data_IF_767955065135
#
_entry.id   IF_767955065135
#
_cell.length_a   1.000
_cell.length_b   1.000
_cell.length_c   1.000
_cell.angle_alpha   90.00
_cell.angle_beta   90.00
_cell.angle_gamma   90.00
#
_symmetry.space_group_name_H-M   'P 1'
#
loop_
_entity.id
_entity.type
_entity.pdbx_description
1 polymer ?
#
# COMPACT_ATOMS: atom_id res chain seq x y z
N UNK A 1 -9.41 23.62 48.28
CA UNK A 1 -8.28 23.38 47.33
C UNK A 1 -7.69 24.53 47.48
N UNK A 2 -6.18 24.45 47.68
CA UNK A 2 -4.95 25.53 47.42
C UNK A 2 -4.21 25.80 46.19
N UNK A 3 -4.32 26.76 46.21
CA UNK A 3 -3.23 26.97 44.62
C UNK A 3 -1.29 27.63 45.15
N UNK A 4 -0.39 26.87 44.87
CA UNK A 4 0.46 27.65 45.47
C UNK A 4 2.24 26.67 44.83
N UNK A 5 2.59 27.81 45.18
CA UNK A 5 4.07 27.19 44.26
C UNK A 5 5.12 25.82 45.35
N UNK A 6 5.01 24.80 44.91
CA UNK A 6 5.74 24.11 46.11
C UNK A 6 7.29 23.56 45.15
N UNK A 7 8.33 23.59 46.08
CA UNK A 7 9.57 22.79 45.34
C UNK A 7 9.27 21.69 45.29
N UNK A 8 9.64 21.36 43.84
CA UNK A 8 9.45 19.99 43.04
C UNK A 8 10.12 18.85 43.71
N UNK A 9 11.21 18.65 44.80
CA UNK A 9 11.52 17.98 45.67
C UNK A 9 10.53 17.63 46.30
N UNK A 10 9.51 18.02 46.82
CA UNK A 10 7.89 17.93 47.77
C UNK A 10 6.81 17.35 47.03
N UNK A 11 7.57 16.88 45.78
CA UNK A 11 6.06 16.12 45.43
C UNK A 11 6.45 14.67 45.18
N UNK A 12 5.61 14.20 45.62
CA UNK A 12 5.75 12.38 45.80
C UNK A 12 4.53 11.53 45.07
N UNK A 13 5.50 10.86 44.17
CA UNK A 13 4.78 10.29 43.39
C UNK A 13 4.32 9.14 43.98
N UNK A 14 2.54 9.06 43.33
CA UNK A 14 2.26 8.21 43.44
C UNK A 14 2.81 6.59 42.86
N UNK A 15 3.12 5.67 43.80
CA UNK A 15 3.68 4.31 43.50
C UNK A 15 3.19 3.52 42.52
N UNK A 16 1.77 3.56 42.77
CA UNK A 16 0.71 2.71 41.92
C UNK A 16 0.03 3.69 41.09
N UNK A 17 1.24 4.27 40.06
CA UNK A 17 0.29 4.65 38.80
C UNK A 17 0.64 3.84 37.99
N UNK A 18 -0.74 3.78 37.26
CA UNK A 18 -0.49 2.64 35.84
C UNK A 18 0.06 3.16 34.75
N UNK A 19 0.15 4.28 34.51
CA UNK A 19 0.46 5.04 33.31
C UNK A 19 2.02 4.75 33.10
N UNK A 20 2.87 4.01 32.20
CA UNK A 20 4.25 4.09 31.43
C UNK A 20 4.15 5.77 30.73
N UNK A 21 4.73 6.44 30.98
CA UNK A 21 5.33 7.90 30.85
C UNK A 21 6.62 8.08 30.34
N UNK A 22 7.56 7.51 30.48
CA UNK A 22 8.90 8.44 30.40
C UNK A 22 9.16 8.32 28.90
N UNK A 23 8.72 7.83 28.12
CA UNK A 23 8.63 8.35 26.32
C UNK A 23 8.09 9.49 25.98
N UNK A 24 7.16 10.11 26.64
CA UNK A 24 6.42 11.16 26.97
C UNK A 24 6.89 12.25 27.41
N UNK A 25 7.95 11.71 28.60
CA UNK A 25 9.29 13.34 29.03
C UNK A 25 9.61 14.37 27.66
N UNK A 26 10.11 13.64 26.94
CA UNK A 26 10.58 15.11 26.39
C UNK A 26 9.88 15.80 25.40
N UNK A 27 8.80 15.10 24.98
CA UNK A 27 7.58 16.16 24.23
C UNK A 27 7.09 17.27 25.31
N UNK A 28 6.60 16.72 26.77
CA UNK A 28 6.52 17.69 27.72
C UNK A 28 7.22 18.34 27.72
N UNK A 29 8.83 17.94 28.07
CA UNK A 29 9.69 19.45 28.29
C UNK A 29 9.77 20.47 27.34
N UNK A 30 10.06 19.68 26.27
CA UNK A 30 10.02 21.10 24.72
C UNK A 30 8.91 21.61 25.05
N UNK A 31 7.63 21.05 25.24
CA UNK A 31 6.19 21.97 25.42
C UNK A 31 6.52 23.34 26.51
N UNK A 32 7.26 22.69 27.72
CA UNK A 32 6.98 23.83 28.82
C UNK A 32 8.54 24.39 28.56
N UNK A 33 9.46 24.48 27.38
CA UNK A 33 10.62 25.12 27.60
C UNK A 33 9.74 26.76 26.77
N UNK A 34 9.37 26.04 26.08
CA UNK A 34 8.33 26.59 24.86
C UNK A 34 7.32 27.96 25.30
N UNK A 35 6.49 26.77 26.03
CA UNK A 35 5.05 27.57 26.53
C UNK A 35 5.39 28.18 27.73
N UNK A 36 5.70 27.50 28.65
CA UNK A 36 6.14 27.62 30.27
C UNK A 36 4.85 26.46 30.43
N UNK A 37 4.54 26.51 32.26
CA UNK A 37 3.42 25.75 32.66
C UNK A 37 1.96 26.96 32.38
N UNK A 38 1.49 26.26 31.33
CA UNK A 38 0.19 27.30 30.99
C UNK A 38 -1.44 26.61 31.36
N UNK A 39 -1.11 25.05 31.34
CA UNK A 39 -2.00 24.19 32.11
C UNK A 39 -1.63 23.93 33.34
N UNK A 40 -2.45 23.83 34.23
CA UNK A 40 -2.65 23.40 35.91
C UNK A 40 -2.25 22.20 36.08
N UNK A 41 -1.66 21.45 35.69
CA UNK A 41 -1.60 19.91 35.33
C UNK A 41 -1.26 19.23 36.66
N UNK A 42 -0.67 19.72 37.44
CA UNK A 42 -0.26 19.15 38.90
C UNK A 42 -0.92 19.47 39.99
N UNK A 43 -1.71 18.51 40.17
CA UNK A 43 -2.74 18.10 41.45
C UNK A 43 -2.20 16.77 42.56
N UNK A 44 -2.31 17.42 43.79
CA UNK A 44 -1.20 16.53 45.27
C UNK A 44 -2.79 16.67 46.20
N UNK A 45 -2.25 15.45 47.21
CA UNK A 45 -3.14 15.69 48.55
C UNK A 45 -2.79 16.26 49.08
N UNK A 46 -3.18 16.13 50.79
CA UNK A 46 -3.24 16.68 51.74
C UNK A 46 -1.12 16.81 52.18
N UNK A 47 -0.82 15.09 51.78
CA UNK A 47 0.72 14.71 51.86
C UNK A 47 1.42 14.79 50.61
N UNK A 48 1.40 15.59 49.52
CA UNK A 48 2.43 15.92 48.89
C UNK A 48 2.06 15.06 47.59
N UNK A 49 1.41 13.62 47.85
CA UNK A 49 1.18 12.52 46.82
C UNK A 49 0.44 13.21 45.50
N UNK A 50 0.96 12.94 44.62
CA UNK A 50 0.37 13.35 43.19
C UNK A 50 -0.50 12.54 42.97
N UNK A 51 -1.52 13.04 42.56
CA UNK A 51 -2.66 12.77 41.75
C UNK A 51 -3.01 12.59 40.41
N UNK A 52 -2.70 14.23 40.07
CA UNK A 52 -2.14 14.34 38.95
C UNK A 52 -0.67 14.91 37.99
N UNK A 53 -0.26 15.01 37.27
CA UNK A 53 0.57 15.68 36.56
C UNK A 53 2.35 15.30 36.52
N UNK A 54 2.19 13.35 36.63
CA UNK A 54 3.11 12.65 37.06
C UNK A 54 4.12 13.08 35.79
N UNK A 55 3.69 13.12 34.95
CA UNK A 55 4.82 13.63 33.13
C UNK A 55 4.73 15.05 33.46
N UNK A 56 4.21 15.78 33.72
CA UNK A 56 4.60 17.25 33.81
C UNK A 56 5.42 17.45 34.98
N UNK A 57 5.91 16.59 35.97
CA UNK A 57 6.48 16.50 37.49
C UNK A 57 7.71 15.86 36.68
N UNK A 58 7.95 15.13 36.21
CA UNK A 58 9.14 14.55 35.54
C UNK A 58 9.62 15.42 34.60
N UNK A 59 8.93 15.82 33.60
CA UNK A 59 9.74 17.19 32.59
C UNK A 59 10.39 18.09 33.16
N UNK A 60 9.15 18.59 34.32
CA UNK A 60 9.93 20.07 34.88
C UNK A 60 11.36 19.08 35.69
N UNK A 61 11.69 17.92 36.28
CA UNK A 61 13.06 17.62 36.80
C UNK A 61 13.75 17.53 35.82
N UNK A 62 13.26 17.13 34.10
CA UNK A 62 14.43 16.97 33.43
C UNK A 62 14.92 18.40 33.14
N UNK A 63 14.34 19.33 33.01
CA UNK A 63 14.48 20.57 32.75
C UNK A 63 14.85 21.81 34.14
N UNK A 64 15.41 20.85 35.31
CA UNK A 64 16.22 21.50 36.12
C UNK A 64 15.78 22.63 37.01
N UNK A 65 14.13 22.47 36.65
CA UNK A 65 13.26 23.42 37.72
C UNK A 65 13.11 23.11 38.79
N UNK A 66 13.61 24.31 40.29
CA UNK A 66 13.46 23.81 41.54
C UNK A 66 12.39 23.95 42.22
N UNK A 67 10.97 24.74 41.33
CA UNK A 67 9.97 24.77 41.95
C UNK A 67 9.16 24.78 41.17
N UNK A 68 7.53 23.63 41.24
CA UNK A 68 6.47 23.82 40.78
C UNK A 68 5.45 24.71 40.97
N UNK A 69 5.11 25.49 39.77
CA UNK A 69 4.23 27.18 40.32
C UNK A 69 2.99 26.21 39.82
N UNK A 70 1.83 26.96 40.72
CA UNK A 70 0.35 27.09 40.98
C UNK A 70 0.09 25.62 41.24
N UNK A 71 1.06 24.94 42.15
CA UNK A 71 -0.17 23.51 42.12
C UNK A 71 -1.25 23.20 43.01
N UNK A 72 -2.23 22.39 42.62
CA UNK A 72 -3.16 22.55 43.33
C UNK A 72 -3.40 21.13 44.33
N UNK A 73 -3.87 21.65 45.95
CA UNK A 73 -3.52 20.82 46.81
C UNK A 73 -4.94 20.76 47.38
N UNK A 74 -5.11 19.18 47.07
CA UNK A 74 -6.52 19.48 47.72
C UNK A 74 -6.76 18.46 48.71
N UNK A 75 -7.92 18.73 49.89
CA UNK A 75 -8.29 18.35 51.07
C UNK A 75 -9.39 17.73 51.22
N UNK A 76 -9.45 16.69 52.42
CA UNK A 76 -10.77 15.70 52.54
C UNK A 76 -11.20 15.14 51.60
N UNK A 77 -10.33 14.58 50.78
CA UNK A 77 -11.15 13.15 49.49
C UNK A 77 -10.64 12.18 49.91
N UNK A 78 -11.79 11.18 50.18
CA UNK A 78 -11.37 9.57 50.90
C UNK A 78 -10.15 8.88 49.88
N UNK A 79 -9.63 8.05 49.85
CA UNK A 79 -8.23 7.17 49.21
C UNK A 79 -8.86 6.73 48.18
N UNK A 80 -10.38 5.90 47.59
CA UNK A 80 -11.16 5.73 47.29
C UNK A 80 -11.10 6.66 45.87
N UNK A 81 -11.67 7.89 46.16
CA UNK A 81 -12.10 9.05 45.67
C UNK A 81 -10.67 9.55 44.77
N UNK A 82 -9.75 9.67 45.54
CA UNK A 82 -8.19 9.92 45.17
C UNK A 82 -7.81 8.60 43.92
N UNK A 83 -7.83 7.59 44.28
CA UNK A 83 -7.78 6.90 43.22
C UNK A 83 -8.74 7.06 41.92
N UNK A 84 -10.18 7.18 42.26
CA UNK A 84 -10.79 6.95 41.37
C UNK A 84 -10.62 8.37 40.13
N UNK A 85 -10.03 9.56 40.70
CA UNK A 85 -9.91 10.86 40.49
C UNK A 85 -8.56 10.50 39.52
N UNK A 86 -7.65 9.96 39.69
CA UNK A 86 -5.68 9.12 39.09
C UNK A 86 -6.31 8.81 38.12
N UNK A 87 -7.62 7.93 37.58
CA UNK A 87 -7.81 7.03 36.41
C UNK A 87 -8.56 7.89 35.69
N UNK A 88 -9.76 8.85 36.39
CA UNK A 88 -10.32 9.64 35.45
C UNK A 88 -9.72 10.94 34.15
N UNK A 89 -8.66 11.34 35.02
CA UNK A 89 -8.05 12.15 34.66
C UNK A 89 -7.07 12.09 33.54
N UNK A 90 -6.70 10.10 33.47
CA UNK A 90 -6.05 9.54 32.57
C UNK A 90 -6.83 9.20 31.29
N UNK A 91 -8.18 8.88 31.84
CA UNK A 91 -9.38 7.86 30.71
C UNK A 91 -9.94 8.95 30.46
N UNK A 92 -10.62 10.26 31.21
CA UNK A 92 -11.38 10.86 30.33
C UNK A 92 -11.32 12.17 29.22
N UNK A 93 -10.00 12.33 28.85
CA UNK A 93 -8.88 13.11 27.76
C UNK A 93 -9.03 11.91 26.65
N UNK A 94 -9.09 10.42 26.61
CA UNK A 94 -9.37 9.80 25.23
C UNK A 94 -10.41 9.73 25.22
N UNK A 95 -11.69 9.85 25.77
CA UNK A 95 -13.17 10.29 25.39
C UNK A 95 -13.16 10.56 24.28
N UNK A 96 -12.57 12.14 24.12
CA UNK A 96 -12.21 12.98 22.92
C UNK A 96 -11.92 12.63 21.68
N UNK A 97 -12.81 12.37 20.90
CA UNK A 97 -12.21 12.25 19.51
C UNK A 97 -11.71 13.72 18.53
N UNK A 98 -10.67 13.44 17.68
CA UNK A 98 -10.31 14.57 16.35
C UNK A 98 -11.02 15.24 15.72
N UNK A 99 -11.64 15.96 15.49
CA UNK A 99 -12.10 16.27 13.90
C UNK A 99 -10.89 16.72 13.05
N UNK A 100 -10.56 15.81 12.27
CA UNK A 100 -9.33 15.89 11.57
C UNK A 100 -9.29 16.59 10.21
N UNK A 101 -10.88 17.25 9.59
CA UNK A 101 -11.22 18.45 8.82
C UNK A 101 -9.94 19.86 9.53
N UNK A 102 -10.90 19.87 10.64
CA UNK A 102 -10.56 21.12 11.64
C UNK A 102 -9.00 21.05 12.04
N UNK A 103 -8.65 20.27 12.54
CA UNK A 103 -7.49 20.14 13.15
C UNK A 103 -5.78 20.43 11.56
N UNK A 104 -6.44 19.69 10.63
CA UNK A 104 -5.67 19.87 9.41
C UNK A 104 -5.68 21.30 9.46
N UNK A 105 -6.95 22.04 9.21
CA UNK A 105 -6.54 23.52 9.07
C UNK A 105 -5.47 24.23 9.87
N UNK A 106 -5.67 24.07 10.97
CA UNK A 106 -4.61 24.51 12.51
C UNK A 106 -3.25 24.20 11.95
N UNK A 107 -3.26 22.91 11.72
CA UNK A 107 -1.91 22.45 11.45
C UNK A 107 -0.78 23.00 10.72
N UNK A 108 -1.55 23.36 9.34
CA UNK A 108 -1.27 23.68 8.13
C UNK A 108 -0.73 25.21 8.41
N UNK A 109 -2.13 25.83 8.76
CA UNK A 109 -1.90 27.84 9.36
C UNK A 109 -0.17 27.77 10.51
N UNK A 110 0.06 26.59 10.84
CA UNK A 110 1.17 26.68 11.87
C UNK A 110 2.93 26.29 10.99
N UNK A 111 2.66 25.50 9.63
CA UNK A 111 3.48 25.12 9.05
C UNK A 111 3.60 26.74 8.20
N UNK A 112 2.58 27.35 7.67
CA UNK A 112 2.69 28.46 7.16
C UNK A 112 4.02 29.89 7.48
N UNK A 113 3.48 29.81 8.91
CA UNK A 113 4.25 30.43 9.63
C UNK A 113 5.66 30.36 10.20
N UNK A 114 6.06 28.91 10.00
CA UNK A 114 7.23 27.99 10.44
C UNK A 114 7.36 27.30 11.75
N UNK A 115 6.02 27.17 12.36
CA UNK A 115 5.99 27.15 13.50
C UNK A 115 6.26 25.54 13.61
N UNK A 116 6.78 25.43 14.44
CA UNK A 116 7.52 23.38 14.83
C UNK A 116 6.10 22.94 15.39
N UNK A 117 5.39 21.93 14.33
CA UNK A 117 4.09 21.42 14.93
C UNK A 117 4.51 20.09 15.63
N UNK A 118 5.54 19.29 15.59
CA UNK A 118 6.34 18.59 17.11
C UNK A 118 5.78 19.04 18.03
N UNK A 119 5.72 20.36 18.50
CA UNK A 119 5.29 21.00 19.74
C UNK A 119 3.69 20.40 20.32
N UNK A 120 2.87 20.03 19.18
CA UNK A 120 1.43 19.91 18.85
C UNK A 120 1.63 18.26 19.87
N UNK A 121 2.33 17.32 19.75
CA UNK A 121 2.29 16.07 20.03
C UNK A 121 1.85 15.22 19.21
N UNK A 122 1.94 15.59 17.72
CA UNK A 122 1.37 15.34 16.99
C UNK A 122 2.82 14.50 16.27
N UNK A 123 2.74 13.45 15.90
CA UNK A 123 4.03 13.07 15.48
C UNK A 123 3.84 13.00 13.86
N UNK A 124 5.23 12.92 12.98
CA UNK A 124 5.19 13.08 10.86
C UNK A 124 4.76 12.40 10.67
N UNK A 125 4.52 11.01 11.35
CA UNK A 125 3.52 10.12 10.37
C UNK A 125 2.04 10.15 10.49
N UNK A 126 1.50 10.59 12.29
CA UNK A 126 -0.10 10.93 11.95
C UNK A 126 -0.24 12.46 11.41
N UNK A 127 0.76 13.11 11.38
CA UNK A 127 0.89 14.19 10.21
C UNK A 127 0.57 13.97 8.83
N UNK A 128 1.66 12.83 8.11
CA UNK A 128 1.06 12.43 6.86
C UNK A 128 -0.03 11.40 6.62
N UNK A 129 -0.69 11.18 7.62
CA UNK A 129 -2.26 11.09 7.74
C UNK A 129 -2.89 11.98 7.31
N UNK A 130 -3.19 12.76 7.34
CA UNK A 130 -4.24 14.01 8.01
C UNK A 130 -3.78 15.05 6.73
N UNK A 131 -2.57 15.13 5.95
CA UNK A 131 -2.10 15.58 4.89
C UNK A 131 -1.64 14.25 4.00
N UNK A 132 -2.63 13.65 3.13
CA UNK A 132 -2.73 12.85 2.22
C UNK A 132 -2.48 14.09 1.16
N UNK A 133 -0.98 13.29 0.26
CA UNK A 133 -1.04 14.39 -0.61
C UNK A 133 -1.99 14.45 -2.12
N UNK A 134 -2.34 15.07 -2.84
CA UNK A 134 -3.50 14.78 -3.39
C UNK A 134 -2.83 14.13 -4.34
N UNK A 135 -3.47 12.74 -3.93
CA UNK A 135 -3.54 11.95 -5.06
C UNK A 135 -3.81 11.68 -6.27
N UNK A 136 -3.25 11.25 -7.33
CA UNK A 136 -3.03 11.52 -8.52
C UNK A 136 -4.98 10.63 -9.08
N UNK A 137 -5.81 11.88 -9.37
CA UNK A 137 -6.70 10.44 -9.47
C UNK A 137 -6.53 10.23 -10.68
N UNK A 138 -6.43 8.66 -10.43
CA UNK A 138 -6.64 7.41 -11.60
C UNK A 138 -7.76 6.99 -12.28
N UNK A 139 -7.56 7.51 -13.44
CA UNK A 139 -8.55 7.01 -14.35
C UNK A 139 -8.04 6.25 -15.54
N UNK A 140 -8.99 5.09 -15.86
CA UNK A 140 -8.98 4.40 -16.89
C UNK A 140 -9.07 5.28 -18.21
N UNK A 141 -7.85 4.53 -19.29
CA UNK A 141 -7.78 5.48 -20.28
C UNK A 141 -8.63 4.80 -21.56
N UNK A 142 -8.61 5.74 -22.50
CA UNK A 142 -9.77 5.84 -23.86
C UNK A 142 -8.93 4.49 -24.95
N UNK A 143 -7.88 4.07 -24.69
CA UNK A 143 -7.18 3.18 -25.82
C UNK A 143 -8.20 2.65 -26.23
N UNK A 144 -8.35 2.25 -27.89
CA UNK A 144 -8.68 1.32 -28.59
C UNK A 144 -8.30 1.10 -29.50
N UNK A 145 -8.27 -0.25 -29.13
CA UNK A 145 -6.80 -1.03 -30.02
C UNK A 145 -7.46 -0.94 -31.75
N UNK A 146 -6.58 -0.99 -33.17
CA UNK A 146 -7.22 -1.27 -34.36
C UNK A 146 -7.61 -2.86 -34.09
N UNK A 147 -8.22 -3.68 -35.25
CA UNK A 147 -8.76 -4.52 -35.29
C UNK A 147 -7.99 -5.80 -35.40
N UNK A 148 -6.38 -4.72 -36.63
CA UNK A 148 -5.20 -6.05 -36.90
C UNK A 148 -4.11 -5.02 -36.31
N UNK A 149 -3.28 -5.94 -35.28
CA UNK A 149 -2.49 -5.25 -34.81
C UNK A 149 -1.59 -5.95 -35.62
N UNK A 150 -0.76 -4.56 -36.70
CA UNK A 150 0.52 -4.93 -37.04
C UNK A 150 1.63 -4.66 -36.32
N UNK A 151 3.09 -5.20 -36.60
CA UNK A 151 3.62 -5.12 -35.59
C UNK A 151 5.24 -5.49 -36.20
N UNK A 152 6.11 -4.56 -36.06
CA UNK A 152 7.34 -5.35 -36.36
C UNK A 152 8.47 -5.13 -35.47
N UNK A 153 7.64 -5.62 -34.21
CA UNK A 153 8.33 -6.22 -33.09
C UNK A 153 8.81 -7.46 -32.60
N UNK A 154 10.05 -7.88 -32.23
CA UNK A 154 10.10 -9.19 -32.30
C UNK A 154 10.76 -9.63 -31.07
N UNK A 155 10.66 -10.95 -30.61
CA UNK A 155 11.00 -11.41 -29.00
C UNK A 155 12.54 -11.04 -28.94
N UNK A 156 12.86 -10.66 -28.14
CA UNK A 156 14.22 -9.91 -27.45
C UNK A 156 14.04 -8.58 -27.41
N UNK A 157 13.65 -7.74 -28.44
CA UNK A 157 13.30 -6.74 -28.51
C UNK A 157 13.09 -5.83 -27.09
N UNK A 158 13.47 -4.49 -26.51
CA UNK A 158 14.11 -4.02 -25.50
C UNK A 158 13.39 -2.86 -25.75
N UNK A 159 12.16 -2.03 -25.31
CA UNK A 159 11.81 -0.72 -25.57
C UNK A 159 12.16 0.07 -24.41
N UNK A 160 12.51 1.44 -23.84
CA UNK A 160 12.07 1.96 -23.43
C UNK A 160 11.20 3.00 -23.60
N UNK A 161 9.92 3.39 -22.46
CA UNK A 161 9.13 4.33 -22.86
C UNK A 161 8.92 5.41 -21.51
N UNK A 162 9.78 6.25 -21.53
CA UNK A 162 10.03 7.53 -20.47
C UNK A 162 11.00 6.83 -19.69
N UNK A 163 10.10 6.47 -18.58
CA UNK A 163 11.30 5.87 -17.50
C UNK A 163 10.61 4.30 -17.33
N UNK A 164 9.93 3.87 -17.88
CA UNK A 164 9.65 2.36 -18.16
C UNK A 164 10.23 1.75 -18.98
N UNK A 165 10.20 0.38 -18.55
CA UNK A 165 10.76 -1.22 -19.25
C UNK A 165 10.20 -1.71 -20.11
N UNK A 166 10.19 -2.27 -21.51
CA UNK A 166 9.18 -3.28 -21.84
C UNK A 166 10.16 -4.02 -22.53
N UNK A 167 10.17 -5.22 -22.38
CA UNK A 167 10.33 -6.25 -22.87
C UNK A 167 9.69 -7.42 -23.69
N UNK A 168 9.83 -7.22 -25.09
CA UNK A 168 9.39 -8.75 -25.68
C UNK A 168 9.75 -9.67 -25.18
N UNK A 169 9.34 -10.82 -24.33
CA UNK A 169 10.31 -11.92 -23.43
C UNK A 169 10.10 -12.90 -23.17
N UNK A 170 10.62 -13.86 -22.27
CA UNK A 170 10.07 -14.61 -21.84
C UNK A 170 10.73 -14.86 -20.30
N UNK A 171 9.77 -14.75 -19.65
CA UNK A 171 9.57 -13.84 -18.15
C UNK A 171 10.13 -15.68 -17.11
N UNK A 172 10.06 -17.00 -17.87
CA UNK A 172 10.99 -18.06 -17.20
C UNK A 172 12.25 -17.92 -17.75
N UNK A 173 12.89 -16.73 -18.44
CA UNK A 173 14.33 -16.71 -18.92
C UNK A 173 15.29 -15.62 -17.88
N UNK A 174 16.37 -16.15 -16.82
CA UNK A 174 16.67 -15.37 -16.34
C UNK A 174 17.65 -14.10 -16.65
N UNK A 175 17.87 -14.34 -17.93
CA UNK A 175 18.49 -13.48 -19.14
C UNK A 175 17.33 -12.51 -19.74
N UNK A 176 16.51 -12.82 -20.13
CA UNK A 176 15.43 -11.87 -20.36
C UNK A 176 15.05 -10.99 -18.66
N UNK A 177 15.00 -11.65 -18.07
CA UNK A 177 14.57 -10.52 -16.85
C UNK A 177 15.69 -9.65 -16.23
N UNK A 178 16.88 -10.27 -16.16
CA UNK A 178 18.27 -9.77 -15.99
C UNK A 178 18.34 -8.43 -16.94
N UNK A 179 18.09 -8.74 -18.54
CA UNK A 179 17.95 -7.41 -19.51
C UNK A 179 16.92 -6.53 -18.97
N UNK A 180 15.56 -6.48 -18.82
CA UNK A 180 14.62 -6.20 -18.42
C UNK A 180 15.04 -5.14 -17.59
N UNK A 181 15.57 -5.63 -15.91
CA UNK A 181 15.84 -5.33 -14.49
C UNK A 181 17.00 -4.44 -15.20
N UNK A 182 17.91 -4.64 -15.62
CA UNK A 182 19.37 -3.87 -15.96
C UNK A 182 20.01 -3.23 -14.62
N UNK A 183 20.22 -4.15 -13.68
CA UNK A 183 20.87 -4.40 -12.33
C UNK A 183 19.42 -3.35 -11.53
N UNK A 184 18.61 -3.09 -11.64
CA UNK A 184 17.67 -2.60 -10.80
C UNK A 184 16.98 -3.70 -9.60
N UNK A 185 16.43 -2.89 -8.79
CA UNK A 185 15.59 -4.28 -7.89
C UNK A 185 14.11 -3.60 -7.69
N UNK A 186 13.10 -4.28 -7.82
CA UNK A 186 11.98 -4.09 -7.69
C UNK A 186 11.28 -3.96 -6.43
N UNK A 187 10.37 -2.54 -6.05
CA UNK A 187 9.98 -2.73 -4.95
C UNK A 187 9.07 -3.35 -4.70
N UNK A 188 8.12 -3.48 -5.84
CA UNK A 188 6.27 -4.28 -5.83
C UNK A 188 6.66 -5.10 -6.96
N UNK A 189 6.37 -6.65 -6.87
CA UNK A 189 5.50 -7.46 -7.82
C UNK A 189 4.53 -7.24 -7.96
N UNK A 190 3.38 -6.69 -9.10
CA UNK A 190 2.39 -7.04 -9.05
C UNK A 190 2.03 -7.18 -10.57
N UNK A 191 0.88 -8.45 -10.87
CA UNK A 191 1.12 -9.24 -12.04
C UNK A 191 -0.19 -10.39 -12.00
N UNK A 192 -0.91 -10.38 -13.65
CA UNK A 192 -1.44 -11.38 -13.93
C UNK A 192 -1.10 -12.29 -14.81
N UNK A 193 -0.37 -13.65 -13.95
CA UNK A 193 -0.40 -14.75 -14.59
C UNK A 193 -1.50 -15.53 -15.11
N UNK A 194 -0.78 -16.57 -16.45
CA UNK A 194 -2.11 -16.90 -17.19
C UNK A 194 -2.10 -18.33 -16.37
N UNK A 195 -3.42 -18.04 -16.51
CA UNK A 195 -4.23 -19.29 -15.44
C UNK A 195 -4.47 -20.66 -15.51
N UNK A 196 -3.78 -21.23 -17.21
CA UNK A 196 -4.23 -22.75 -17.70
C UNK A 196 -5.49 -22.87 -17.58
N UNK A 197 -5.98 -21.87 -18.33
CA UNK A 197 -7.57 -22.17 -18.16
C UNK A 197 -8.16 -22.50 -19.99
N UNK A 198 -7.26 -22.13 -20.43
CA UNK A 198 -7.90 -22.06 -22.08
C UNK A 198 -8.66 -21.58 -22.78
N UNK A 199 -8.33 -19.83 -22.36
CA UNK A 199 -9.34 -18.95 -22.63
C UNK A 199 -9.91 -19.50 -24.12
N UNK A 200 -9.04 -19.45 -24.97
CA UNK A 200 -9.83 -19.47 -26.75
C UNK A 200 -10.29 -20.65 -26.89
N UNK A 201 -9.85 -21.71 -26.41
CA UNK A 201 -10.83 -22.91 -26.92
C UNK A 201 -12.46 -23.13 -26.55
N UNK A 202 -12.62 -22.81 -25.09
CA UNK A 202 -13.68 -22.49 -24.69
C UNK A 202 -14.50 -21.41 -25.42
N UNK A 203 -14.39 -20.63 -26.18
CA UNK A 203 -15.23 -19.12 -26.85
C UNK A 203 -15.61 -20.16 -28.12
N UNK A 204 -14.94 -21.23 -28.85
CA UNK A 204 -14.89 -21.81 -30.58
C UNK A 204 -16.41 -21.70 -30.66
N UNK A 205 -17.29 -22.47 -29.42
CA UNK A 205 -19.10 -21.71 -29.82
C UNK A 205 -19.48 -20.89 -29.98
N UNK A 206 -19.36 -19.87 -29.16
CA UNK A 206 -19.59 -18.87 -29.08
C UNK A 206 -18.90 -17.92 -30.55
N UNK A 207 -17.80 -18.05 -30.41
CA UNK A 207 -16.85 -17.44 -31.90
C UNK A 207 -17.55 -17.49 -32.93
N UNK A 208 -18.58 -18.91 -32.75
CA UNK A 208 -18.75 -20.05 -34.12
C UNK A 208 -20.19 -18.71 -34.77
N UNK A 209 -21.13 -18.36 -33.53
CA UNK A 209 -22.26 -18.11 -34.13
C UNK A 209 -22.20 -16.40 -33.37
N UNK A 210 -21.53 -15.55 -33.69
CA UNK A 210 -21.52 -14.34 -33.50
C UNK A 210 -19.87 -13.87 -33.39
N UNK A 211 -19.97 -12.94 -34.78
CA UNK A 211 -18.41 -12.62 -35.60
C UNK A 211 -18.30 -10.77 -34.25
N UNK A 212 -18.92 -10.50 -33.53
CA UNK A 212 -18.60 -9.20 -33.08
C UNK A 212 -18.24 -9.39 -31.82
N UNK A 213 -17.74 -10.50 -31.41
CA UNK A 213 -16.66 -10.83 -30.54
C UNK A 213 -15.15 -10.74 -31.38
N UNK A 214 -14.94 -9.37 -30.56
CA UNK A 214 -13.20 -8.67 -30.95
C UNK A 214 -12.02 -9.67 -30.58
N UNK A 215 -12.03 -10.29 -29.60
CA UNK A 215 -10.98 -11.18 -29.22
C UNK A 215 -10.97 -12.64 -29.70
N UNK A 216 -9.97 -12.94 -30.67
CA UNK A 216 -10.02 -14.25 -30.92
C UNK A 216 -9.13 -14.92 -30.76
N UNK A 217 -7.61 -14.22 -30.76
CA UNK A 217 -6.63 -14.60 -29.99
C UNK A 217 -6.40 -15.42 -29.03
N UNK A 218 -5.50 -16.55 -28.93
CA UNK A 218 -4.93 -17.28 -28.38
C UNK A 218 -4.33 -17.04 -26.86
N UNK A 219 -4.23 -17.15 -25.44
CA UNK A 219 -3.65 -16.54 -24.59
C UNK A 219 -2.23 -17.44 -24.94
N UNK A 220 -1.05 -16.84 -25.03
CA UNK A 220 0.53 -18.11 -24.79
C UNK A 220 0.34 -18.36 -23.33
N UNK A 221 0.78 -19.67 -23.73
CA UNK A 221 0.93 -20.52 -22.50
C UNK A 221 -0.43 -21.08 -21.48
N UNK A 222 -2.05 -20.27 -21.60
CA UNK A 222 -2.95 -20.71 -20.92
C UNK A 222 -3.53 -22.21 -21.10
N UNK A 223 -2.80 -23.00 -22.64
CA UNK A 223 -3.32 -24.19 -22.51
C UNK A 223 -2.62 -25.59 -22.12
N UNK A 224 -1.82 -25.29 -21.09
CA UNK A 224 -0.80 -26.06 -20.52
C UNK A 224 -1.40 -26.86 -19.22
N UNK A 225 -1.11 -28.46 -19.51
CA UNK A 225 -1.66 -29.55 -17.90
C UNK A 225 -1.47 -28.21 -17.12
N UNK A 226 -2.00 -28.91 -15.59
CA UNK A 226 -1.39 -28.20 -13.96
C UNK A 226 -0.29 -28.84 -13.65
N UNK A 227 0.25 -29.65 -13.92
CA UNK A 227 1.84 -29.95 -13.72
C UNK A 227 2.49 -28.91 -14.37
N UNK A 228 2.88 -28.43 -15.83
CA UNK A 228 3.83 -28.13 -16.47
C UNK A 228 3.18 -26.44 -16.47
N UNK A 229 1.68 -25.87 -15.95
CA UNK A 229 1.50 -24.46 -15.75
C UNK A 229 2.44 -24.20 -14.48
N UNK A 230 1.84 -25.26 -12.92
CA UNK A 230 2.84 -25.31 -11.88
C UNK A 230 4.26 -25.26 -12.28
N UNK A 231 4.85 -26.11 -13.04
CA UNK A 231 6.41 -25.86 -13.15
C UNK A 231 6.54 -24.69 -13.81
N UNK A 232 5.94 -24.16 -14.73
CA UNK A 232 6.07 -22.60 -15.87
C UNK A 232 6.21 -21.42 -14.45
N UNK A 233 5.00 -21.43 -13.64
CA UNK A 233 4.97 -20.55 -12.38
C UNK A 233 6.32 -19.98 -11.67
N UNK A 234 6.52 -21.76 -11.06
CA UNK A 234 8.15 -21.93 -10.25
C UNK A 234 8.87 -21.19 -11.02
N UNK A 235 9.34 -21.68 -12.33
CA UNK A 235 10.70 -20.75 -12.72
C UNK A 235 10.69 -19.40 -12.70
N UNK A 236 9.07 -19.01 -13.54
CA UNK A 236 8.48 -17.30 -12.92
C UNK A 236 9.54 -16.60 -12.16
N UNK A 237 8.83 -17.26 -11.14
CA UNK A 237 8.75 -16.75 -9.96
C UNK A 237 10.39 -17.10 -9.33
N UNK A 238 10.90 -17.77 -9.57
CA UNK A 238 12.40 -18.04 -8.82
C UNK A 238 13.07 -17.05 -9.62
N UNK A 239 12.95 -16.46 -11.06
CA UNK A 239 13.75 -15.84 -12.11
C UNK A 239 13.69 -14.65 -11.63
N UNK A 240 12.18 -14.27 -11.06
CA UNK A 240 11.50 -12.50 -10.28
C UNK A 240 11.79 -12.54 -9.40
N UNK A 241 12.11 -13.60 -8.43
CA UNK A 241 12.30 -12.79 -6.88
C UNK A 241 13.99 -12.85 -6.77
N UNK A 242 14.74 -13.32 -7.70
CA UNK A 242 15.78 -12.79 -7.97
C UNK A 242 16.66 -10.78 -7.80
N UNK A 243 15.09 -10.75 -8.75
CA UNK A 243 15.38 -9.03 -9.34
C UNK A 243 14.20 -8.12 -7.96
N UNK A 244 14.22 -9.04 -6.90
CA UNK A 244 13.58 -7.83 -5.64
C UNK A 244 14.06 -7.67 -4.88
N UNK A 245 13.71 -5.92 -4.15
CA UNK A 245 14.49 -5.72 -2.89
C UNK A 245 13.65 -7.06 -1.63
N UNK A 246 14.80 -6.57 -0.61
CA UNK A 246 14.57 -7.22 0.55
C UNK A 246 12.83 -6.31 1.14
N UNK A 247 12.12 -7.46 1.43
CA UNK A 247 10.93 -6.32 2.37
C UNK A 247 9.38 -6.15 1.11
N UNK A 248 10.54 -6.13 -0.25
CA UNK A 248 9.36 -5.73 -1.04
C UNK A 248 8.18 -6.59 -1.21
N UNK A 249 7.03 -5.76 -1.51
CA UNK A 249 5.37 -6.29 -1.38
C UNK A 249 5.19 -7.46 -3.24
N UNK A 250 4.27 -8.28 -2.79
CA UNK A 250 3.88 -8.75 -4.01
C UNK A 250 2.57 -8.75 -3.64
N UNK A 251 1.96 -8.74 -5.53
CA UNK A 251 0.53 -9.34 -5.91
C UNK A 251 0.51 -9.81 -7.04
N UNK A 252 -0.70 -11.25 -6.93
CA UNK A 252 -0.28 -12.16 -8.13
C UNK A 252 -2.38 -12.26 -7.69
N UNK A 253 -2.67 -11.83 -8.89
CA UNK A 253 -3.75 -12.64 -9.54
C UNK A 253 -4.04 -13.88 -9.51
N UNK A 254 -4.79 -14.79 -9.24
CA UNK A 254 -4.92 -16.32 -9.11
C UNK A 254 -5.71 -16.44 -9.86
N UNK A 255 -6.48 -18.05 -10.55
CA UNK A 255 -7.21 -18.28 -10.87
C UNK A 255 -8.38 -19.26 -9.74
N UNK A 256 -9.10 -19.60 -9.75
CA UNK A 256 -10.13 -19.85 -9.02
C UNK A 256 -11.05 -21.35 -9.22
N UNK A 257 -10.87 -21.91 -10.20
CA UNK A 257 -11.03 -22.93 -10.54
C UNK A 257 -10.05 -24.63 -10.56
N UNK A 258 -10.95 -25.66 -9.67
CA UNK A 258 -10.22 -26.65 -9.39
C UNK A 258 -9.00 -26.72 -8.81
N UNK A 259 -7.87 -27.26 -8.68
CA UNK A 259 -6.51 -27.26 -8.24
C UNK A 259 -5.89 -26.59 -8.49
N UNK A 260 -5.86 -25.68 -9.43
CA UNK A 260 -5.07 -24.71 -10.29
C UNK A 260 -4.50 -23.13 -9.10
N UNK A 261 -5.88 -22.74 -8.52
CA UNK A 261 -5.49 -21.91 -7.43
C UNK A 261 -4.56 -22.36 -5.90
N UNK A 262 -4.91 -23.92 -6.13
CA UNK A 262 -3.99 -24.26 -4.78
C UNK A 262 -2.80 -24.38 -5.93
N UNK A 263 -1.88 -24.76 -6.89
CA UNK A 263 -0.87 -25.08 -7.35
C UNK A 263 -0.17 -23.51 -7.93
N UNK A 264 -1.04 -22.83 -8.02
CA UNK A 264 -0.43 -21.21 -7.72
C UNK A 264 0.08 -20.54 -6.63
N UNK A 265 -0.53 -21.16 -5.49
CA UNK A 265 -0.07 -20.77 -4.02
C UNK A 265 1.25 -21.54 -3.73
N UNK A 266 1.34 -22.92 -4.09
CA UNK A 266 2.91 -24.01 -3.70
C UNK A 266 3.74 -23.58 -4.98
N UNK A 267 3.26 -22.75 -6.10
CA UNK A 267 4.39 -22.35 -6.93
C UNK A 267 4.75 -20.83 -6.32
N UNK A 268 4.65 -20.29 -5.80
CA UNK A 268 4.76 -19.23 -5.48
C UNK A 268 5.57 -18.99 -4.02
N UNK A 269 5.07 -19.99 -3.18
CA UNK A 269 6.33 -20.28 -2.25
C UNK A 269 6.71 -20.95 -2.57
N UNK A 270 7.09 -21.81 -3.19
CA UNK A 270 8.92 -22.29 -3.86
C UNK A 270 9.37 -21.53 -4.34
N UNK A 271 8.79 -20.50 -5.22
CA UNK A 271 9.49 -19.47 -6.06
C UNK A 271 10.09 -18.55 -5.08
N UNK A 272 9.98 -18.20 -3.61
CA UNK A 272 10.18 -17.46 -2.62
C UNK A 272 9.45 -16.60 -2.57
N UNK A 273 8.44 -16.73 -2.65
CA UNK A 273 6.88 -15.64 -2.24
C UNK A 273 6.23 -16.28 -1.15
N UNK A 274 6.47 -15.97 0.07
CA UNK A 274 5.80 -17.03 1.15
C UNK A 274 4.58 -16.30 1.34
N UNK A 275 3.18 -16.80 1.44
CA UNK A 275 2.21 -16.39 1.46
C UNK A 275 1.62 -16.22 2.63
N UNK A 276 0.83 -15.05 2.61
CA UNK A 276 0.67 -14.19 3.80
C UNK A 276 -1.30 -14.18 3.51
N UNK A 277 -1.63 -13.47 2.97
CA UNK A 277 -3.03 -13.18 2.73
C UNK A 277 -3.48 -13.15 1.18
N UNK A 278 -4.83 -13.56 1.33
CA UNK A 278 -6.09 -13.81 0.00
C UNK A 278 -6.62 -12.05 -0.20
N UNK A 279 -6.45 -11.24 -0.71
CA UNK A 279 -7.55 -10.19 -1.00
C UNK A 279 -8.20 -10.50 -2.10
N UNK A 280 -9.88 -10.41 -2.23
CA UNK A 280 -10.85 -10.88 -3.03
C UNK A 280 -11.14 -9.25 -3.58
N UNK A 281 -10.62 -9.14 -4.96
CA UNK A 281 -11.78 -8.10 -5.98
C UNK A 281 -12.88 -8.56 -6.45
N UNK A 282 -13.80 -8.09 -5.87
CA UNK A 282 -15.19 -8.29 -6.20
C UNK A 282 -15.71 -7.15 -6.96
N UNK A 283 -15.94 -8.14 -8.07
CA UNK A 283 -16.86 -7.31 -9.49
C UNK A 283 -18.02 -6.49 -9.68
N UNK A 284 -18.55 -5.88 -10.16
CA UNK A 284 -20.11 -5.48 -10.00
C UNK A 284 -20.77 -6.19 -10.66
N UNK A 285 -20.49 -7.06 -11.64
CA UNK A 285 -21.58 -8.35 -12.05
C UNK A 285 -20.61 -9.76 -12.03
N UNK A 286 -21.43 -11.06 -11.83
CA UNK A 286 -20.68 -12.28 -12.02
C UNK A 286 -20.45 -12.65 -13.61
N UNK A 287 -19.67 -13.61 -13.84
CA UNK A 287 -18.90 -14.37 -14.94
C UNK A 287 -19.90 -15.03 -14.76
N UNK A 288 -20.59 -15.46 -15.97
CA UNK A 288 -21.77 -16.76 -15.96
C UNK A 288 -20.51 -17.82 -16.43
N UNK A 289 -20.45 -19.26 -16.03
CA UNK A 289 -19.51 -20.42 -16.04
C UNK A 289 -20.80 -21.62 -15.87
N UNK A 290 -19.37 -23.16 -16.02
CA UNK A 290 -19.94 -24.22 -16.08
C UNK A 290 -20.25 -24.64 -14.22
N UNK A 291 -20.19 -23.84 -13.20
CA UNK A 291 -19.82 -24.21 -12.37
C UNK A 291 -21.12 -23.69 -11.59
N UNK A 292 -21.82 -24.41 -10.31
CA UNK A 292 -22.83 -24.23 -10.04
C UNK A 292 -23.19 -22.77 -9.14
N UNK A 293 -22.00 -22.34 -9.04
CA UNK A 293 -21.67 -21.17 -8.43
C UNK A 293 -21.04 -20.22 -9.18
N UNK A 294 -21.70 -18.80 -9.83
CA UNK A 294 -20.77 -18.26 -10.48
C UNK A 294 -19.83 -16.92 -9.92
N UNK A 295 -18.73 -16.48 -10.19
CA UNK A 295 -17.79 -15.87 -9.86
C UNK A 295 -18.21 -14.48 -9.96
N UNK A 296 -18.27 -14.04 -8.47
CA UNK A 296 -18.56 -12.69 -8.81
C UNK A 296 -17.32 -11.73 -8.35
N UNK A 297 -16.03 -12.41 -8.05
CA UNK A 297 -14.72 -12.14 -7.61
C UNK A 297 -13.61 -12.82 -8.37
N UNK A 298 -12.38 -11.74 -7.97
CA UNK A 298 -11.03 -12.97 -8.04
C UNK A 298 -10.44 -12.94 -7.21
N UNK A 299 -9.49 -13.64 -6.45
CA UNK A 299 -8.38 -13.70 -5.52
C UNK A 299 -7.12 -13.37 -6.15
N UNK A 300 -6.54 -12.23 -4.92
CA UNK A 300 -5.28 -11.92 -5.54
C UNK A 300 -4.57 -12.31 -4.26
N UNK A 301 -3.33 -13.00 -4.36
CA UNK A 301 -2.66 -13.26 -3.95
C UNK A 301 -1.22 -12.44 -3.22
N UNK A 302 -1.00 -11.71 -2.03
CA UNK A 302 -0.92 -11.00 -1.06
C UNK A 302 0.03 -11.35 -0.37
N UNK A 303 1.40 -10.30 -0.28
CA UNK A 303 2.50 -10.83 0.92
C UNK A 303 3.49 -9.79 0.62
N UNK A 304 4.65 -10.34 1.28
CA UNK A 304 6.12 -9.27 0.59
C UNK A 304 7.24 -10.69 1.60
N UNK A 305 8.21 -10.44 0.16
CA UNK A 305 9.53 -10.97 0.49
C UNK A 305 9.69 -10.85 1.76
N UNK A 306 10.93 -12.19 2.53
CA UNK A 306 11.87 -11.54 3.19
C UNK A 306 12.65 -9.93 3.30
N UNK A 307 12.77 -9.55 4.72
CA UNK A 307 13.02 -8.28 4.53
C UNK A 307 12.32 -6.88 5.42
N UNK A 308 12.85 -5.78 5.81
CA UNK A 308 11.90 -4.84 6.29
C UNK A 308 10.75 -4.44 5.37
N UNK A 309 9.27 -4.45 5.73
CA UNK A 309 7.98 -4.14 5.06
C UNK A 309 7.86 -3.03 5.73
N UNK A 310 7.28 -2.21 4.19
CA UNK A 310 6.67 -1.35 4.71
C UNK A 310 5.32 -1.09 3.90
N UNK A 311 4.25 -0.79 4.72
CA UNK A 311 2.52 -0.59 3.83
C UNK A 311 2.26 0.89 3.59
N UNK A 312 1.56 1.28 3.02
CA UNK A 312 1.53 2.40 2.49
C UNK A 312 0.15 2.72 2.06
N UNK A 313 -0.59 1.76 2.64
CA UNK A 313 -2.05 1.84 2.61
C UNK A 313 -2.31 2.25 4.00
N UNK A 314 -3.95 3.13 4.20
CA UNK A 314 -4.48 3.21 4.99
C UNK A 314 -5.08 2.63 5.86
N UNK A 315 -5.48 2.74 7.65
CA UNK A 315 -5.52 1.89 8.33
C UNK A 315 -7.24 1.09 8.15
N UNK A 316 -7.99 1.85 7.01
CA UNK A 316 -9.28 1.38 6.39
C UNK A 316 -9.47 0.45 5.65
N UNK A 317 -8.13 -0.31 4.85
CA UNK A 317 -7.65 -0.89 4.09
C UNK A 317 -8.21 -2.27 4.62
N UNK A 318 -9.08 -2.88 3.90
CA UNK A 318 -9.67 -4.12 4.07
C UNK A 318 -9.14 -5.45 2.82
N UNK A 319 -9.29 -6.41 3.59
CA UNK A 319 -8.69 -7.90 2.37
C UNK A 319 -10.40 -7.57 1.20
N UNK A 320 -11.40 -6.85 0.99
CA UNK A 320 -12.40 -6.52 -0.03
C UNK A 320 -11.97 -5.40 -0.72
N UNK A 321 -11.82 -5.59 -2.10
CA UNK A 321 -11.81 -4.84 -3.05
C UNK A 321 -13.15 -4.51 -3.86
N UNK A 322 -13.77 -3.89 -3.65
CA UNK A 322 -14.68 -3.50 -4.87
C UNK A 322 -14.55 -2.84 -5.69
N UNK A 323 -14.27 -3.07 -6.89
CA UNK A 323 -13.78 -2.68 -7.81
C UNK A 323 -14.08 -3.04 -9.19
N UNK A 324 -15.05 -1.82 -9.73
CA UNK A 324 -15.76 -2.55 -10.31
C UNK A 324 -15.03 -2.66 -12.40
N UNK A 325 -15.38 -3.84 -13.13
CA UNK A 325 -14.52 -4.11 -13.99
C UNK A 325 -15.08 -3.40 -15.40
N UNK A 326 -14.18 -3.20 -16.10
CA UNK A 326 -14.30 -2.95 -17.36
C UNK A 326 -15.54 -3.00 -18.11
N UNK A 327 -16.24 -2.21 -18.79
CA UNK A 327 -17.60 -2.61 -19.38
C UNK A 327 -17.10 -2.80 -20.74
N UNK A 328 -16.03 -2.87 -21.41
CA UNK A 328 -15.16 -3.95 -22.56
C UNK A 328 -13.76 -4.05 -22.15
N UNK A 329 -13.24 -5.36 -22.80
CA UNK A 329 -11.81 -5.96 -22.46
C UNK A 329 -11.72 -5.42 -24.41
N UNK A 330 -11.28 -4.45 -24.47
CA UNK A 330 -11.16 -4.41 -26.36
C UNK A 330 -9.77 -4.27 -26.67
N UNK A 331 -8.90 -4.23 -25.44
CA UNK A 331 -7.46 -4.28 -25.65
C UNK A 331 -6.97 -6.06 -25.61
N UNK A 332 -7.66 -6.41 -24.43
CA UNK A 332 -6.55 -7.95 -24.12
C UNK A 332 -8.14 -8.39 -23.60
N UNK A 333 -8.38 -10.28 -23.83
CA UNK A 333 -9.76 -10.89 -23.22
C UNK A 333 -9.43 -10.59 -21.63
N UNK A 334 -8.53 -10.30 -20.64
CA UNK A 334 -8.55 -10.68 -19.55
C UNK A 334 -7.48 -9.18 -18.70
N UNK A 335 -8.11 -8.00 -19.75
CA UNK A 335 -7.51 -6.59 -18.68
C UNK A 335 -8.13 -6.78 -17.40
N UNK A 336 -7.69 -6.18 -16.56
CA UNK A 336 -7.62 -5.64 -15.51
C UNK A 336 -7.79 -4.10 -15.31
N UNK A 337 -9.08 -3.71 -14.11
CA UNK A 337 -9.01 -2.03 -14.34
C UNK A 337 -7.45 -1.38 -13.89
N UNK A 338 -7.16 -0.39 -14.41
CA UNK A 338 -6.21 0.23 -13.91
C UNK A 338 -6.33 1.18 -12.55
N UNK A 339 -7.97 1.06 -11.83
CA UNK A 339 -7.89 1.13 -10.83
C UNK A 339 -7.81 0.10 -9.70
N UNK A 340 -7.74 -1.04 -10.11
CA UNK A 340 -7.29 -2.23 -9.10
C UNK A 340 -6.04 -2.25 -8.55
N UNK A 341 -5.01 -2.16 -10.04
CA UNK A 341 -3.85 -2.00 -9.81
C UNK A 341 -3.13 -0.90 -9.34
N UNK A 342 -3.25 0.49 -9.88
CA UNK A 342 -3.10 1.19 -9.33
C UNK A 342 -2.97 1.25 -7.47
N UNK A 343 -4.94 0.85 -6.88
CA UNK A 343 -4.25 0.81 -5.30
C UNK A 343 -3.38 -0.33 -4.99
N UNK A 344 -2.98 -1.37 -5.74
CA UNK A 344 -2.03 -2.00 -5.33
C UNK A 344 -0.67 -1.35 -5.47
N UNK A 345 -0.18 -0.21 -6.66
CA UNK A 345 0.92 0.26 -5.86
C UNK A 345 0.62 1.40 -5.35
N UNK A 346 0.06 2.01 -4.80
CA UNK A 346 0.00 3.15 -3.92
C UNK A 346 0.34 2.78 -2.50
N UNK A 347 -0.97 1.49 -2.07
CA UNK A 347 -0.63 1.02 -0.83
C UNK A 347 0.99 0.37 -0.86
N UNK A 348 1.91 0.11 -1.03
CA UNK A 348 3.02 -1.13 -1.43
C UNK A 348 4.23 0.03 -2.19
N UNK A 349 4.03 1.27 -2.75
CA UNK A 349 5.34 1.90 -3.32
C UNK A 349 5.13 3.60 -3.13
N UNK A 350 6.35 3.95 -3.03
CA UNK A 350 6.53 5.41 -2.99
C UNK A 350 7.08 6.05 -4.76
N UNK A 351 6.42 7.01 -4.58
CA UNK A 351 7.16 8.20 -6.29
C UNK A 351 8.35 7.73 -6.73
N UNK A 352 8.21 7.37 -7.69
CA UNK A 352 9.89 6.92 -8.42
C UNK A 352 9.98 5.47 -8.21
N UNK A 353 9.49 4.85 -7.63
CA UNK A 353 9.92 3.36 -7.03
C UNK A 353 9.74 2.33 -8.45
N UNK A 354 10.05 1.38 -8.47
CA UNK A 354 9.76 0.07 -9.69
C UNK A 354 9.02 -1.20 -9.28
N UNK A 355 8.09 -1.06 -10.08
CA UNK A 355 6.85 -2.01 -10.46
C UNK A 355 7.10 -3.29 -11.49
N UNK A 356 7.56 -4.25 -11.32
CA UNK A 356 8.10 -5.60 -11.74
C UNK A 356 6.60 -6.17 -12.44
N UNK A 357 6.21 -6.42 -13.38
CA UNK A 357 5.25 -6.79 -14.19
C UNK A 357 5.73 -8.05 -15.49
N UNK A 358 5.98 -9.23 -14.35
CA UNK A 358 6.17 -10.52 -15.53
C UNK A 358 5.34 -10.69 -17.14
N UNK A 359 4.00 -10.27 -16.75
CA UNK A 359 3.03 -10.50 -17.60
C UNK A 359 2.13 -9.50 -18.23
N UNK A 360 3.00 -8.15 -18.62
CA UNK A 360 2.28 -7.01 -19.07
C UNK A 360 0.94 -6.66 -19.56
N UNK A 361 0.79 -8.20 -20.46
CA UNK A 361 -0.99 -8.21 -21.28
C UNK A 361 -0.77 -6.80 -21.75
N UNK A 362 -1.96 -6.05 -21.63
CA UNK A 362 -2.36 -4.88 -22.63
C UNK A 362 -1.85 -3.40 -21.50
N UNK A 363 -0.65 -3.61 -20.68
CA UNK A 363 -0.38 -2.32 -20.00
C UNK A 363 -0.66 -1.48 -18.70
N UNK A 364 -1.96 -2.59 -18.01
CA UNK A 364 -2.59 -2.43 -17.34
C UNK A 364 -2.10 -1.51 -16.16
N UNK A 365 -0.52 -2.14 -15.59
CA UNK A 365 0.69 -1.90 -14.99
C UNK A 365 1.02 -0.91 -15.14
N UNK A 366 1.31 -0.85 -16.73
CA UNK A 366 2.37 0.55 -16.91
C UNK A 366 1.64 1.76 -16.75
N UNK A 367 0.01 1.66 -17.46
CA UNK A 367 -0.30 2.77 -17.21
C UNK A 367 -0.71 3.40 -15.90
N UNK A 368 -0.96 2.47 -14.74
CA UNK A 368 -1.17 2.79 -13.41
C UNK A 368 0.17 3.17 -13.31
N UNK A 369 1.40 2.72 -13.11
CA UNK A 369 2.92 3.58 -12.60
C UNK A 369 2.76 4.85 -13.49
N UNK A 370 2.47 4.87 -14.43
CA UNK A 370 2.88 6.31 -15.31
C UNK A 370 1.55 7.62 -14.90
N UNK A 371 0.27 6.97 -14.63
CA UNK A 371 -0.50 8.18 -13.77
C UNK A 371 0.09 7.95 -11.94
N UNK A 372 0.65 7.20 -11.84
CA UNK A 372 1.29 7.22 -10.15
C UNK A 372 2.14 8.06 -10.07
N UNK A 373 3.14 8.19 -11.00
CA UNK A 373 4.61 8.73 -11.24
C UNK A 373 5.35 7.33 -10.30
N UNK A 374 5.28 5.85 -11.06
CA UNK A 374 5.77 4.93 -10.63
C UNK A 374 6.51 4.77 -11.93
N UNK A 375 7.87 3.88 -11.67
CA UNK A 375 8.69 3.18 -12.72
C UNK A 375 8.08 1.83 -13.12
N UNK A 376 6.82 1.50 -14.09
CA UNK A 376 6.92 -0.05 -14.42
C UNK A 376 8.23 -0.73 -15.27
N UNK A 377 8.49 -2.09 -15.11
CA UNK A 377 9.54 -2.47 -15.81
C UNK A 377 8.77 -3.91 -16.34
N UNK A 378 7.81 -4.10 -17.08
CA UNK A 378 7.19 -4.90 -17.87
C UNK A 378 7.87 -6.07 -18.80
N UNK A 379 7.20 -7.58 -19.02
CA UNK A 379 7.29 -8.57 -20.32
C UNK A 379 6.28 -8.73 -20.44
N UNK A 380 6.21 -8.49 -21.99
CA UNK A 380 5.11 -9.63 -22.74
C UNK A 380 5.57 -10.06 -23.80
N UNK A 381 5.32 -11.74 -23.62
CA UNK A 381 5.90 -12.39 -24.97
C UNK A 381 5.13 -12.36 -26.34
N UNK A 382 4.15 -11.64 -26.54
CA UNK A 382 3.44 -11.27 -27.67
C UNK A 382 3.86 -10.29 -27.96
N UNK A 383 4.45 -10.60 -29.25
CA UNK A 383 4.59 -8.86 -30.37
C UNK A 383 3.41 -8.00 -30.65
N UNK A 384 2.27 -8.89 -30.63
CA UNK A 384 0.78 -7.49 -31.34
C UNK A 384 1.02 -7.13 -29.74
N UNK A 385 0.40 -7.69 -28.81
CA UNK A 385 0.83 -7.08 -27.46
C UNK A 385 1.85 -5.90 -27.02
N UNK A 386 2.87 -6.26 -27.43
CA UNK A 386 3.81 -5.04 -26.84
C UNK A 386 3.71 -4.00 -27.76
N UNK A 387 3.32 -4.19 -29.55
CA UNK A 387 2.65 -2.84 -29.80
C UNK A 387 1.55 -2.31 -29.40
N UNK A 388 0.28 -2.83 -28.52
CA UNK A 388 -0.84 -2.13 -28.40
C UNK A 388 -0.04 -1.42 -26.62
N UNK A 389 0.65 -2.17 -26.17
CA UNK A 389 1.43 -1.40 -24.87
C UNK A 389 2.32 -0.06 -25.20
N UNK A 390 3.18 -0.13 -26.25
CA UNK A 390 3.40 1.15 -26.63
C UNK A 390 2.39 1.66 -27.35
N UNK A 391 1.74 1.91 -27.86
CA UNK A 391 0.47 2.48 -28.42
C UNK A 391 -0.44 2.92 -27.51
N UNK A 392 -0.33 2.20 -26.83
CA UNK A 392 -1.31 2.89 -25.66
C UNK A 392 -0.75 3.99 -24.45
N UNK A 393 1.07 3.47 -24.19
CA UNK A 393 1.38 4.66 -23.54
C UNK A 393 1.29 5.56 -24.01
N UNK A 394 2.37 5.89 -25.62
CA UNK A 394 2.32 6.65 -26.46
C UNK A 394 1.38 8.13 -26.62
N UNK A 395 -0.12 7.00 -26.79
CA UNK A 395 -1.63 8.14 -26.50
C UNK A 395 -1.90 8.33 -25.58
N UNK A 396 -1.22 7.89 -24.11
CA UNK A 396 -1.57 8.38 -22.87
C UNK A 396 -0.54 9.69 -22.68
N UNK A 397 0.21 9.94 -23.08
CA UNK A 397 1.59 10.72 -22.67
C UNK A 397 2.37 11.56 -23.56
N UNK A 398 1.88 11.51 -25.06
CA UNK A 398 2.28 11.83 -26.20
C UNK A 398 3.66 12.09 -26.46
N UNK A 399 4.26 10.87 -25.80
CA UNK A 399 5.91 10.72 -26.26
C UNK A 399 6.02 9.40 -26.48
N UNK A 400 7.14 9.26 -27.61
CA UNK A 400 7.42 8.35 -28.38
C UNK A 400 8.60 7.00 -27.97
N UNK A 401 8.31 5.84 -28.02
CA UNK A 401 8.48 4.51 -27.18
C UNK A 401 10.27 4.57 -28.40
N UNK A 402 11.58 4.14 -27.40
CA UNK A 402 12.43 4.33 -28.13
C UNK A 402 12.97 2.57 -28.04
N UNK A 403 13.25 1.70 -28.98
CA UNK A 403 13.80 0.56 -29.09
C UNK A 403 15.61 0.49 -28.78
N UNK A 404 15.60 0.03 -27.57
CA UNK A 404 16.64 -0.11 -27.04
C UNK A 404 18.20 -1.10 -27.65
N UNK A 405 19.03 -0.57 -28.49
CA UNK A 405 20.04 -1.57 -29.49
C UNK A 405 20.74 -2.65 -28.12
N UNK A 406 20.97 -3.51 -28.94
CA UNK A 406 21.43 -4.51 -27.66
C UNK A 406 23.00 -4.24 -27.30
#
# INVERSE_FOLDING_TARGET
MEHRDVPISDLIPYERNPRKNDDAVPKIAASLERFGLVKNSVVVDEDMVLITGHTTTKAMQSLGWATCPAVTQVFGLSEEEKVAYRIADNKLGELAEWDFDLLAGELASLDEVGFDAELTGFDTDALAELYPPEKPEVTEDDYEPPVEIETSIQRGDLFRLGRHRLLCGDSTSAEDVGRLMDGAKADLLLTDPPYGVSYASKNEFLNSIDKGNHVQTAIENDHKKPEEMSAFWVATFTTVREHMRPGASYYVTGPQRGDLHLLLLLALKEGGFPLRHILIWVKNNHVLGQSDYHYKHEPIIYGWVEGAHTFYGGHSETSLWPIDKPHKSDLHPTMKPVALFAKAVENSTKSGETVLDPFLGSGTTLVACEQLGRTCYGMEISPQYCQVIIDRWEKLTGQKAERVDA
#
